data_IF_693169109565
#
_entry.id   IF_693169109565
#
_cell.length_a   1.000
_cell.length_b   1.000
_cell.length_c   1.000
_cell.angle_alpha   90.00
_cell.angle_beta   90.00
_cell.angle_gamma   90.00
#
_symmetry.space_group_name_H-M   'P 1'
#
loop_
_entity.id
_entity.type
_entity.pdbx_description
1 polymer ?
#
# COMPACT_ATOMS: atom_id res chain seq x y z
N UNK A 1 1.66 -9.02 3.23
CA UNK A 1 0.96 -10.30 2.81
C UNK A 1 1.10 -11.15 3.21
N UNK A 2 0.01 -11.83 3.50
CA UNK A 2 -0.14 -13.02 3.95
C UNK A 2 0.45 -14.42 2.88
N UNK A 3 1.10 -15.11 4.05
CA UNK A 3 0.43 -15.66 5.56
C UNK A 3 1.33 -15.31 5.90
N UNK A 4 0.94 -14.59 7.31
CA UNK A 4 2.33 -14.24 8.65
C UNK A 4 2.73 -15.41 9.15
N UNK A 5 4.02 -15.76 8.69
CA UNK A 5 4.72 -16.76 9.40
C UNK A 5 5.53 -16.00 10.28
N UNK A 6 5.69 -16.54 11.35
CA UNK A 6 6.69 -15.64 12.18
C UNK A 6 6.99 -16.64 13.66
N UNK A 7 7.95 -16.75 13.92
CA UNK A 7 8.43 -17.58 15.32
C UNK A 7 8.07 -16.57 16.55
N UNK A 8 6.77 -17.00 17.61
CA UNK A 8 6.49 -16.49 18.88
C UNK A 8 6.77 -15.69 19.31
N UNK A 9 8.39 -15.65 19.79
CA UNK A 9 8.99 -14.50 20.88
C UNK A 9 8.91 -13.36 19.82
N UNK A 10 9.05 -13.01 18.15
CA UNK A 10 8.81 -12.05 18.05
C UNK A 10 7.07 -11.02 18.13
N UNK A 11 6.48 -12.82 17.65
CA UNK A 11 4.91 -12.06 18.05
C UNK A 11 4.98 -11.65 19.27
N UNK A 12 5.35 -11.99 20.23
CA UNK A 12 4.63 -11.57 22.06
C UNK A 12 5.86 -10.50 22.21
N UNK A 13 6.54 -10.30 21.64
CA UNK A 13 7.08 -8.30 21.67
C UNK A 13 5.93 -7.20 21.89
N UNK A 14 4.88 -8.11 20.66
CA UNK A 14 4.11 -7.01 20.98
C UNK A 14 2.30 -7.18 21.65
N UNK A 15 2.42 -8.13 22.41
CA UNK A 15 1.34 -8.54 23.21
C UNK A 15 1.21 -7.27 24.13
N UNK A 16 -0.29 -7.17 23.78
CA UNK A 16 -1.20 -5.99 24.43
C UNK A 16 -1.16 -4.92 24.08
N UNK A 17 -0.41 -4.88 22.47
CA UNK A 17 -0.04 -3.23 22.00
C UNK A 17 -1.16 -2.93 21.58
N UNK A 18 -2.29 -4.03 20.70
CA UNK A 18 -3.37 -3.63 19.65
C UNK A 18 -4.50 -3.49 20.70
N UNK A 19 -4.19 -4.08 22.41
CA UNK A 19 -5.98 -3.92 22.87
C UNK A 19 -6.95 -2.92 22.42
N UNK A 20 -7.19 -1.76 22.30
CA UNK A 20 -7.57 -0.67 21.60
C UNK A 20 -8.27 -0.53 20.39
N UNK A 21 -7.57 -1.59 19.25
CA UNK A 21 -8.32 -1.72 18.05
C UNK A 21 -7.84 -1.09 17.17
N UNK A 22 -8.52 -1.67 16.30
CA UNK A 22 -7.98 -1.03 14.74
C UNK A 22 -8.22 0.78 14.20
N UNK A 23 -8.97 0.94 15.25
CA UNK A 23 -10.00 2.67 15.09
C UNK A 23 -8.75 3.29 16.19
N UNK A 24 -8.35 3.11 16.92
CA UNK A 24 -7.16 3.56 17.77
C UNK A 24 -6.03 3.26 17.24
N UNK A 25 -5.55 2.60 16.70
CA UNK A 25 -4.31 2.67 16.28
C UNK A 25 -3.85 3.30 15.01
N UNK A 26 -5.08 3.76 14.28
CA UNK A 26 -5.31 4.58 12.90
C UNK A 26 -5.42 6.20 13.79
N UNK A 27 -5.93 6.58 14.64
CA UNK A 27 -5.18 7.44 15.41
C UNK A 27 -4.49 7.94 15.75
N UNK A 28 -3.74 6.90 16.73
CA UNK A 28 -2.25 7.23 16.81
C UNK A 28 -1.39 7.26 16.19
N UNK A 29 -1.39 6.75 15.17
CA UNK A 29 -1.01 6.34 13.59
C UNK A 29 -0.79 8.05 13.02
N UNK A 30 -1.88 8.30 12.60
CA UNK A 30 -2.05 9.53 12.12
C UNK A 30 -1.21 10.85 13.00
N UNK A 31 -1.34 10.72 14.48
CA UNK A 31 -0.70 11.91 14.99
C UNK A 31 0.41 11.91 15.12
N UNK A 32 0.86 10.78 15.27
CA UNK A 32 2.49 10.45 15.09
C UNK A 32 3.11 10.68 13.96
N UNK A 33 2.61 10.16 12.75
CA UNK A 33 2.78 10.36 11.24
C UNK A 33 2.92 12.47 11.50
N UNK A 34 1.96 13.42 11.91
CA UNK A 34 2.45 14.34 11.99
C UNK A 34 3.30 14.88 12.88
N UNK A 35 3.23 14.39 13.86
CA UNK A 35 4.38 15.01 14.85
C UNK A 35 5.84 14.91 14.15
N UNK A 36 6.18 13.49 13.34
CA UNK A 36 7.33 12.91 12.95
C UNK A 36 7.26 13.49 11.51
N UNK A 37 6.48 14.67 10.75
CA UNK A 37 6.89 15.53 9.99
C UNK A 37 6.88 14.46 8.63
N UNK A 38 6.20 13.50 8.77
CA UNK A 38 6.43 12.63 7.77
C UNK A 38 5.22 12.78 6.47
N UNK A 39 4.06 13.51 7.53
CA UNK A 39 3.03 13.88 6.41
C UNK A 39 2.60 15.82 6.54
N UNK A 40 2.18 16.39 5.89
CA UNK A 40 1.70 17.41 6.00
C UNK A 40 0.74 17.70 7.19
N UNK A 41 0.96 18.68 8.05
CA UNK A 41 0.29 19.15 9.32
C UNK A 41 -0.95 19.16 8.79
N UNK A 42 -1.92 19.85 7.82
CA UNK A 42 -2.98 19.89 7.39
C UNK A 42 -3.39 18.99 6.72
N UNK A 43 -2.86 17.65 6.36
CA UNK A 43 -3.44 16.72 6.19
C UNK A 43 -4.88 16.31 6.94
N UNK A 44 -5.74 15.80 6.43
CA UNK A 44 -7.18 15.03 7.05
C UNK A 44 -7.30 13.67 7.21
N UNK A 45 -7.57 13.05 8.01
CA UNK A 45 -7.88 11.31 8.76
C UNK A 45 -9.28 11.22 7.65
N UNK A 46 -8.83 10.22 6.70
CA UNK A 46 -10.04 9.97 5.79
C UNK A 46 -11.11 9.11 6.64
N UNK A 47 -11.84 8.51 6.60
CA UNK A 47 -13.19 7.66 7.14
C UNK A 47 -12.24 6.35 6.98
N UNK A 48 -13.52 5.34 7.75
CA UNK A 48 -13.11 3.78 7.78
C UNK A 48 -14.49 3.21 6.47
N UNK A 49 -14.37 2.93 5.76
CA UNK A 49 -15.67 2.42 4.93
C UNK A 49 -16.50 1.81 5.58
N UNK A 50 -17.75 2.18 5.20
CA UNK A 50 -18.96 1.73 6.31
C UNK A 50 -19.18 0.06 6.09
N UNK A 51 -18.56 -0.33 4.97
CA UNK A 51 -18.73 -1.99 5.06
C UNK A 51 -17.72 -2.86 5.81
N UNK A 52 -16.86 -1.72 6.07
CA UNK A 52 -15.71 -2.41 6.88
C UNK A 52 -16.32 -2.28 8.89
N UNK A 53 -16.16 -3.17 9.20
CA UNK A 53 -16.25 -3.38 10.60
C UNK A 53 -15.62 -2.48 11.55
N UNK A 54 -16.33 -2.05 13.02
CA UNK A 54 -15.57 -1.08 13.64
C UNK A 54 -15.04 -2.06 14.49
N UNK A 55 -14.45 -1.47 15.16
CA UNK A 55 -13.15 -2.78 16.82
C UNK A 55 -14.46 -3.12 18.12
N UNK A 56 -15.30 -1.50 17.89
CA UNK A 56 -16.33 -2.06 18.81
C UNK A 56 -17.23 -2.77 18.53
N UNK A 57 -17.38 -3.27 17.17
CA UNK A 57 -18.35 -4.27 16.71
C UNK A 57 -17.88 -5.53 16.97
N UNK A 58 -16.89 -5.63 17.20
CA UNK A 58 -15.99 -7.19 17.17
C UNK A 58 -16.69 -8.11 18.30
N UNK A 59 -17.41 -9.02 18.69
CA UNK A 59 -17.91 -9.80 19.84
C UNK A 59 -16.66 -10.11 20.66
N UNK A 60 -17.05 -9.61 21.98
CA UNK A 60 -15.78 -9.79 22.61
C UNK A 60 -14.99 -11.29 22.81
N UNK A 61 -15.44 -12.38 22.59
CA UNK A 61 -14.92 -13.70 22.78
C UNK A 61 -14.08 -14.16 21.18
N UNK A 62 -14.21 -12.86 20.02
CA UNK A 62 -13.21 -12.74 19.43
C UNK A 62 -12.25 -11.63 19.08
N UNK A 63 -12.25 -11.19 20.14
CA UNK A 63 -11.07 -9.87 20.05
C UNK A 63 -9.51 -10.38 20.29
N UNK A 64 -9.86 -11.53 21.47
CA UNK A 64 -8.45 -11.87 21.20
C UNK A 64 -7.72 -12.53 20.39
N UNK A 65 -8.48 -13.17 19.31
CA UNK A 65 -7.69 -13.89 18.33
C UNK A 65 -7.80 -12.68 17.23
N UNK A 66 -8.51 -11.39 16.87
CA UNK A 66 -7.90 -10.59 16.47
C UNK A 66 -6.66 -9.88 16.78
N UNK A 67 -6.83 -9.63 18.32
CA UNK A 67 -5.58 -8.87 18.56
C UNK A 67 -4.05 -9.41 18.11
N UNK A 68 -4.13 -10.73 18.46
CA UNK A 68 -2.94 -11.98 18.28
C UNK A 68 -2.64 -11.73 16.45
N UNK A 69 -4.01 -11.90 15.86
CA UNK A 69 -3.24 -11.92 14.49
C UNK A 69 -2.22 -10.95 13.92
N UNK A 70 -3.01 -9.35 14.33
CA UNK A 70 -2.17 -7.85 14.44
C UNK A 70 -0.86 -8.50 15.09
N UNK A 71 -0.79 -9.20 16.25
CA UNK A 71 0.77 -9.14 17.00
C UNK A 71 1.90 -9.99 16.13
N UNK A 72 1.29 -11.23 15.69
CA UNK A 72 1.93 -11.73 14.59
C UNK A 72 2.56 -11.29 13.36
N UNK A 73 1.25 -10.57 12.90
CA UNK A 73 1.68 -9.42 11.51
C UNK A 73 3.09 -8.10 12.18
N UNK A 74 2.83 -7.74 13.34
CA UNK A 74 3.81 -6.64 13.99
C UNK A 74 5.16 -7.54 13.69
N UNK A 75 5.28 -8.55 14.43
CA UNK A 75 6.52 -9.69 14.97
C UNK A 75 7.16 -9.52 13.83
N UNK A 76 5.98 -10.32 12.73
CA UNK A 76 7.06 -10.57 11.09
C UNK A 76 7.07 -9.20 10.15
N UNK A 77 6.73 -8.14 10.49
CA UNK A 77 7.68 -6.84 10.12
C UNK A 77 8.47 -6.61 10.88
N UNK A 78 8.92 -6.65 11.77
CA UNK A 78 10.30 -5.99 13.10
C UNK A 78 11.20 -7.29 12.07
N UNK A 79 10.70 -8.59 11.52
CA UNK A 79 11.44 -9.46 12.00
C UNK A 79 12.10 -9.32 10.18
N UNK A 80 11.72 -8.56 9.39
CA UNK A 80 12.15 -8.59 8.06
C UNK A 80 13.04 -6.99 8.19
N UNK A 81 12.39 -6.44 8.87
CA UNK A 81 13.09 -4.92 9.00
C UNK A 81 14.52 -5.51 9.52
N UNK A 82 14.73 -6.30 10.35
CA UNK A 82 15.99 -6.76 11.09
C UNK A 82 16.54 -7.45 10.06
N UNK A 83 16.31 -8.22 9.20
CA UNK A 83 17.01 -9.27 7.90
C UNK A 83 17.65 -7.93 6.98
N UNK A 84 16.57 -7.16 6.86
CA UNK A 84 16.91 -6.09 5.79
C UNK A 84 18.18 -5.21 6.15
N UNK A 85 18.48 -4.96 7.73
CA UNK A 85 19.27 -4.39 8.42
C UNK A 85 20.51 -5.36 7.77
N UNK A 86 20.82 -6.65 8.45
CA UNK A 86 21.79 -7.20 7.94
C UNK A 86 22.26 -7.24 6.65
N UNK A 87 21.28 -7.31 5.90
CA UNK A 87 21.92 -7.05 4.40
C UNK A 87 22.92 -5.43 4.27
N UNK A 88 22.39 -4.85 5.05
CA UNK A 88 23.07 -3.23 4.97
C UNK A 88 24.42 -3.34 5.57
N UNK A 89 24.72 -4.04 6.76
CA UNK A 89 25.77 -4.48 7.32
C UNK A 89 26.43 -5.36 6.99
N UNK A 90 25.94 -5.98 6.10
CA UNK A 90 27.64 -6.94 4.82
C UNK A 90 27.88 -6.19 4.17
N UNK A 91 27.21 -5.24 3.35
CA UNK A 91 27.77 -3.96 3.09
C UNK A 91 29.05 -3.15 3.49
N UNK A 92 28.58 -3.07 4.86
CA UNK A 92 29.38 -1.99 5.94
C UNK A 92 30.96 -3.21 5.64
N UNK A 93 29.99 -4.21 6.52
CA UNK A 93 31.72 -5.30 6.34
C UNK A 93 32.51 -5.60 5.30
N UNK A 94 32.47 -5.75 3.76
CA UNK A 94 32.54 -5.50 2.68
C UNK A 94 33.12 -4.12 2.23
N UNK A 95 33.05 -3.26 3.31
CA UNK A 95 33.58 -2.04 2.76
C UNK A 95 33.05 -1.23 1.33
N UNK A 96 31.92 -1.60 0.69
CA UNK A 96 31.08 -1.05 -0.51
C UNK A 96 30.16 -0.61 -0.01
N UNK A 97 29.65 0.12 0.85
CA UNK A 97 28.36 0.62 1.63
C UNK A 97 28.51 1.98 0.60
N UNK A 98 29.66 2.91 0.95
CA UNK A 98 29.45 4.19 0.33
C UNK A 98 29.54 4.28 -1.57
N UNK A 99 29.49 3.08 -1.44
CA UNK A 99 29.26 3.50 -3.30
C UNK A 99 27.72 2.18 -3.62
N UNK A 100 27.31 1.71 -2.94
CA UNK A 100 26.36 1.07 -3.19
C UNK A 100 24.98 2.04 -3.05
N UNK A 101 24.42 2.25 -3.62
CA UNK A 101 23.07 2.32 -3.57
C UNK A 101 21.74 1.53 -3.20
N UNK A 102 20.98 1.87 -2.37
CA UNK A 102 19.72 1.30 -1.99
C UNK A 102 18.16 1.42 -1.99
N UNK A 103 17.71 1.11 -2.43
CA UNK A 103 16.25 1.56 -2.99
C UNK A 103 15.75 0.06 -1.29
N UNK A 104 15.14 0.63 -0.67
CA UNK A 104 14.20 0.40 0.25
C UNK A 104 12.81 0.56 0.24
N UNK A 105 12.14 -0.54 0.19
CA UNK A 105 10.45 0.11 -0.80
C UNK A 105 10.20 -1.28 0.62
N UNK A 106 9.12 -0.76 1.26
CA UNK A 106 8.00 -1.21 2.36
C UNK A 106 6.65 -1.50 1.94
N UNK A 107 6.40 -2.78 1.23
CA UNK A 107 5.47 -3.30 0.75
C UNK A 107 5.30 -2.66 -0.63
N UNK A 108 4.82 -3.30 -2.17
CA UNK A 108 4.46 -3.11 -3.10
C UNK A 108 3.35 -2.83 -3.31
N UNK A 109 2.65 -2.48 -2.69
CA UNK A 109 1.29 -2.25 -2.97
C UNK A 109 0.81 -1.79 -1.37
N UNK A 110 -0.69 -1.29 -1.07
CA UNK A 110 -1.25 -1.17 0.27
C UNK A 110 -1.14 -2.34 1.22
N UNK A 111 -1.33 -2.36 2.53
CA UNK A 111 -1.76 -3.38 3.35
C UNK A 111 -2.84 -3.88 2.63
N UNK A 112 -2.80 -5.92 3.01
CA UNK A 112 -3.65 -6.34 2.98
C UNK A 112 -5.14 -6.70 3.20
N UNK A 113 -6.38 -5.78 2.70
CA UNK A 113 -7.54 -6.87 3.33
C UNK A 113 -8.20 -7.89 3.16
N UNK A 114 -7.21 -8.88 2.68
CA UNK A 114 -7.82 -10.25 1.76
C UNK A 114 -7.98 -11.14 3.15
N UNK A 115 -7.56 -11.05 4.59
CA UNK A 115 -7.96 -11.64 5.68
C UNK A 115 -9.29 -11.17 5.92
N UNK A 116 -9.93 -10.47 5.27
CA UNK A 116 -11.57 -10.10 5.74
C UNK A 116 -11.94 -9.70 7.37
N UNK A 117 -12.71 -10.72 8.00
CA UNK A 117 -12.49 -10.58 8.93
C UNK A 117 -12.00 -11.35 10.06
N UNK A 118 -10.54 -11.49 9.54
CA UNK A 118 -9.38 -12.08 10.23
C UNK A 118 -9.54 -13.60 9.34
N UNK A 119 -8.32 -14.33 9.29
CA UNK A 119 -8.29 -15.55 9.03
C UNK A 119 -7.27 -16.78 9.56
N UNK A 120 -7.48 -18.12 9.94
CA UNK A 120 -6.02 -18.72 10.13
C UNK A 120 -5.73 -19.73 9.47
N UNK A 121 -6.13 -19.36 7.96
CA UNK A 121 -5.69 -19.18 6.63
C UNK A 121 -6.15 -18.53 5.45
N UNK A 122 -5.36 -17.83 4.63
CA UNK A 122 -5.22 -17.40 3.57
C UNK A 122 -6.53 -18.37 2.53
N UNK A 123 -6.35 -19.47 2.58
CA UNK A 123 -6.80 -20.37 1.49
C UNK A 123 -8.73 -19.93 1.49
N UNK A 124 -8.98 -20.38 3.23
CA UNK A 124 -10.21 -19.98 3.30
C UNK A 124 -11.12 -18.67 2.77
N UNK A 125 -10.31 -17.48 2.52
CA UNK A 125 -10.82 -16.25 2.14
C UNK A 125 -10.45 -16.19 0.36
N UNK A 126 -9.43 -16.83 0.14
CA UNK A 126 -9.64 -16.92 -1.34
C UNK A 126 -9.90 -17.96 -2.43
N UNK A 127 -10.40 -19.01 -1.84
CA UNK A 127 -11.70 -19.80 -2.22
C UNK A 127 -12.99 -19.64 -2.02
N UNK A 128 -13.07 -18.48 -1.07
CA UNK A 128 -14.52 -18.26 -0.77
C UNK A 128 -14.84 -19.60 0.08
N UNK A 129 -14.18 -20.17 0.94
CA UNK A 129 -14.56 -21.25 1.64
C UNK A 129 -15.79 -20.92 2.93
N UNK A 130 -16.95 -21.34 3.06
CA UNK A 130 -18.03 -20.80 3.56
C UNK A 130 -17.65 -21.03 5.52
N UNK A 131 -17.55 -20.23 5.93
CA UNK A 131 -17.25 -20.47 7.34
C UNK A 131 -17.06 -19.26 8.67
N UNK A 132 -17.40 -19.66 9.37
CA UNK A 132 -17.62 -18.91 11.05
C UNK A 132 -15.88 -18.13 11.35
N UNK A 133 -16.05 -16.82 11.90
CA UNK A 133 -14.59 -17.01 12.77
C UNK A 133 -14.55 -17.66 14.19
N UNK A 134 -15.87 -18.49 14.80
CA UNK A 134 -16.24 -19.02 16.11
C UNK A 134 -15.55 -20.52 15.46
N UNK A 135 -16.05 -21.23 14.10
CA UNK A 135 -15.13 -22.55 13.70
C UNK A 135 -14.14 -22.08 13.67
N UNK A 136 -13.61 -20.72 13.38
CA UNK A 136 -11.90 -20.99 12.92
C UNK A 136 -10.78 -20.71 14.67
N UNK A 137 -12.21 -19.95 15.45
CA UNK A 137 -11.20 -20.17 16.63
C UNK A 137 -11.61 -21.79 17.48
N UNK A 138 -12.30 -22.27 16.91
CA UNK A 138 -12.42 -23.56 17.38
C UNK A 138 -11.17 -24.67 16.90
N UNK A 139 -11.06 -24.20 15.23
CA UNK A 139 -10.12 -25.41 15.21
C UNK A 139 -8.63 -24.59 15.12
N UNK A 140 -8.26 -23.46 15.39
CA UNK A 140 -7.17 -22.43 15.99
C UNK A 140 -6.98 -23.46 17.37
N UNK A 141 -7.77 -23.85 18.49
CA UNK A 141 -7.60 -24.24 19.76
C UNK A 141 -7.20 -25.43 19.42
N UNK A 142 -7.82 -26.19 18.87
CA UNK A 142 -7.16 -27.90 18.40
C UNK A 142 -5.82 -27.67 18.15
N UNK A 143 -5.42 -26.52 17.46
CA UNK A 143 -4.13 -26.72 16.39
C UNK A 143 -2.53 -26.00 17.93
N UNK A 144 -3.38 -25.90 18.86
CA UNK A 144 -2.32 -25.22 19.61
C UNK A 144 -2.62 -23.86 20.08
N UNK A 145 -3.98 -22.88 20.10
CA UNK A 145 -4.68 -21.77 20.67
C UNK A 145 -4.02 -21.15 19.96
N UNK A 146 -3.93 -19.61 20.66
CA UNK A 146 -3.49 -18.24 19.99
C UNK A 146 -1.92 -18.54 19.71
N UNK A 147 -1.21 -19.10 20.47
CA UNK A 147 0.15 -19.62 20.41
C UNK A 147 0.68 -20.01 18.92
N UNK A 148 0.13 -21.00 18.31
CA UNK A 148 -0.16 -21.75 16.63
C UNK A 148 -0.31 -20.71 15.94
N UNK A 149 -0.59 -19.39 16.07
CA UNK A 149 -0.72 -18.34 15.41
C UNK A 149 0.35 -17.83 14.42
N UNK A 150 1.19 -17.96 13.46
CA UNK A 150 2.01 -17.55 12.88
C UNK A 150 3.08 -18.45 12.88
N UNK A 151 3.05 -19.61 12.98
CA UNK A 151 3.48 -20.88 13.30
C UNK A 151 2.95 -21.81 11.63
N UNK A 152 3.92 -23.02 11.56
CA UNK A 152 3.66 -23.69 10.79
C UNK A 152 2.20 -24.29 10.17
N UNK A 153 1.79 -24.61 11.17
CA UNK A 153 0.24 -25.48 11.06
C UNK A 153 -1.14 -24.32 10.69
N UNK A 154 -0.75 -23.27 10.51
CA UNK A 154 -1.77 -21.81 9.90
C UNK A 154 -1.06 -20.75 8.78
N UNK A 155 -1.93 -20.54 7.73
CA UNK A 155 -1.69 -19.95 7.10
C UNK A 155 -2.29 -18.44 7.35
N UNK A 156 -2.31 -17.86 8.77
CA UNK A 156 -3.15 -16.71 8.64
C UNK A 156 -3.01 -15.55 8.02
N UNK A 157 -3.76 -14.78 8.34
CA UNK A 157 -3.84 -13.33 8.15
C UNK A 157 -4.65 -12.28 9.09
N UNK A 158 -4.15 -11.20 9.19
CA UNK A 158 -5.21 -10.27 9.68
C UNK A 158 -6.39 -9.81 9.29
N UNK A 159 -7.06 -9.19 10.10
CA UNK A 159 -8.67 -8.70 9.78
C UNK A 159 -8.27 -7.21 8.88
N UNK A 160 -9.24 -7.00 8.24
CA UNK A 160 -9.15 -6.00 7.25
C UNK A 160 -9.15 -4.26 8.07
N UNK A 161 -9.57 -4.68 9.61
CA UNK A 161 -9.70 -2.98 9.87
C UNK A 161 -8.21 -3.06 10.37
N UNK A 162 -7.27 -3.97 10.61
CA UNK A 162 -5.72 -3.94 10.83
C UNK A 162 -4.80 -2.81 9.30
N UNK A 163 -5.44 -4.17 8.56
CA UNK A 163 -4.81 -3.31 7.16
C UNK A 163 -5.21 -1.53 6.44
N UNK A 164 -6.71 -1.42 6.86
CA UNK A 164 -7.01 -0.27 6.62
C UNK A 164 -6.82 0.65 8.25
N UNK A 165 -5.87 0.28 9.55
CA UNK A 165 -5.28 1.01 10.03
C UNK A 165 -3.60 1.24 9.59
N UNK A 166 -3.42 -0.02 8.93
CA UNK A 166 -1.53 0.17 8.08
C UNK A 166 -1.66 1.25 7.25
N UNK A 167 -2.77 1.56 6.33
CA UNK A 167 -2.72 2.38 5.42
C UNK A 167 -2.89 4.20 5.39
N UNK A 168 -2.85 4.20 6.95
CA UNK A 168 -3.29 5.70 6.98
C UNK A 168 -2.44 6.81 6.93
N UNK A 169 -2.80 7.95 6.38
CA UNK A 169 -3.98 8.43 6.41
C UNK A 169 -4.80 8.04 5.38
N UNK A 170 -4.78 7.29 4.49
CA UNK A 170 -5.15 7.11 3.17
C UNK A 170 -6.66 6.50 2.94
N UNK A 171 -7.44 6.50 1.98
CA UNK A 171 -8.36 5.34 1.92
C UNK A 171 -8.47 4.47 1.25
N UNK A 172 -9.02 3.31 2.05
CA UNK A 172 -9.01 1.60 1.09
C UNK A 172 -7.47 0.86 1.71
N UNK A 173 -7.16 0.28 0.57
CA UNK A 173 -6.65 -1.05 0.81
C UNK A 173 -5.62 -1.98 -0.49
N UNK A 174 -5.23 -2.27 -0.36
CA UNK A 174 -4.19 -3.28 -1.44
C UNK A 174 -5.55 -3.73 -2.41
N UNK A 175 -5.40 -3.52 -3.50
CA UNK A 175 -6.19 -4.28 -4.76
C UNK A 175 -7.16 -2.41 -5.53
N UNK A 176 -7.25 -1.69 -4.63
CA UNK A 176 -8.24 -0.37 -4.82
C UNK A 176 -7.11 0.22 -5.49
N UNK A 177 -6.60 0.41 -6.87
CA UNK A 177 -5.30 1.41 -7.30
C UNK A 177 -5.99 2.97 -7.63
N UNK A 178 -7.47 3.38 -7.53
CA UNK A 178 -8.04 4.24 -7.20
C UNK A 178 -7.75 5.44 -6.03
N UNK A 179 -6.97 4.88 -5.26
CA UNK A 179 -6.70 5.29 -3.62
C UNK A 179 -5.37 5.04 -3.64
N UNK A 180 -4.87 5.67 -2.35
CA UNK A 180 -3.55 5.75 -1.80
C UNK A 180 -3.26 4.67 -1.19
N UNK A 181 -4.34 4.33 -0.03
CA UNK A 181 -4.53 3.06 0.66
C UNK A 181 -4.14 1.74 -0.21
N UNK A 182 -3.98 1.79 -1.51
CA UNK A 182 -3.85 0.63 -2.47
C UNK A 182 -2.87 0.37 -2.80
N UNK A 183 -2.01 2.02 -2.79
CA UNK A 183 -1.28 2.31 -4.21
C UNK A 183 0.32 3.18 -3.71
N UNK A 184 0.27 3.72 -2.77
CA UNK A 184 1.07 4.84 -2.12
C UNK A 184 2.16 4.20 -0.58
N UNK A 185 2.82 3.77 -1.24
CA UNK A 185 4.17 3.00 -0.72
C UNK A 185 5.22 3.64 0.10
N UNK A 186 5.69 3.61 1.27
CA UNK A 186 6.86 4.51 1.47
C UNK A 186 8.22 3.82 1.12
N UNK A 187 9.03 4.72 0.85
CA UNK A 187 10.78 4.12 -0.32
C UNK A 187 11.31 4.73 0.33
N UNK A 188 12.81 4.47 1.22
CA UNK A 188 14.19 5.16 1.48
C UNK A 188 15.09 4.92 0.26
N UNK A 189 15.34 5.97 0.24
CA UNK A 189 16.89 5.68 -0.74
C UNK A 189 17.84 5.86 -0.05
N UNK A 190 18.90 4.93 -0.07
CA UNK A 190 20.54 5.43 0.94
C UNK A 190 21.94 5.23 -0.52
N UNK A 191 22.42 6.19 -0.58
CA UNK A 191 23.99 5.88 -1.35
C UNK A 191 24.75 7.20 -0.42
N UNK A 192 25.80 6.54 0.73
CA UNK A 192 26.55 7.52 1.19
C UNK A 192 27.53 8.51 0.51
N UNK A 193 27.71 7.75 -0.73
CA UNK A 193 28.91 8.93 -1.69
C UNK A 193 28.57 9.83 -2.28
N UNK A 194 26.77 9.60 -2.12
CA UNK A 194 26.19 10.84 -3.13
C UNK A 194 24.68 11.37 -2.16
N UNK A 195 24.00 11.05 -1.54
CA UNK A 195 23.45 11.20 -1.33
C UNK A 195 23.81 11.63 0.57
N UNK A 196 24.04 12.79 0.80
CA UNK A 196 23.43 13.47 2.10
C UNK A 196 22.43 13.16 3.23
N UNK A 197 22.40 12.39 4.02
CA UNK A 197 21.67 11.89 5.34
C UNK A 197 20.49 13.04 5.36
N UNK A 198 19.39 12.76 4.64
CA UNK A 198 18.55 13.73 4.73
C UNK A 198 16.93 13.17 5.53
N UNK A 199 16.39 13.76 6.36
CA UNK A 199 15.38 12.75 6.79
C UNK A 199 14.02 13.66 6.20
N UNK A 200 14.05 14.76 5.38
CA UNK A 200 12.81 15.48 4.70
C UNK A 200 12.07 14.48 3.78
N UNK A 201 10.93 14.40 4.18
CA UNK A 201 10.49 13.84 3.36
C UNK A 201 10.07 13.87 1.67
N UNK A 202 9.98 13.46 0.68
CA UNK A 202 10.30 14.33 -0.65
C UNK A 202 8.80 13.60 -0.94
N UNK A 203 8.59 14.82 -1.80
CA UNK A 203 6.68 14.97 -1.94
C UNK A 203 6.13 14.72 -3.30
N UNK A 204 7.37 14.58 -4.08
CA UNK A 204 7.38 14.95 -5.27
C UNK A 204 6.81 13.34 -5.73
N UNK A 205 5.77 13.37 -7.04
CA UNK A 205 4.96 12.28 -7.51
C UNK A 205 5.57 11.68 -8.18
N UNK A 206 6.16 10.22 -8.06
CA UNK A 206 6.77 8.54 -8.16
C UNK A 206 5.82 7.67 -8.71
N UNK A 207 6.68 7.09 -9.25
CA UNK A 207 6.21 5.55 -9.30
C UNK A 207 7.04 4.61 -9.42
N UNK A 208 6.53 3.35 -8.96
CA UNK A 208 7.81 1.90 -8.78
C UNK A 208 8.86 2.14 -10.50
N UNK A 209 7.93 2.45 -11.65
CA UNK A 209 8.38 2.34 -12.96
C UNK A 209 9.48 3.55 -13.42
N UNK A 210 9.93 4.76 -12.09
CA UNK A 210 10.65 5.62 -12.12
C UNK A 210 12.14 5.16 -11.55
N UNK A 211 12.10 4.12 -11.12
CA UNK A 211 13.42 3.11 -10.41
C UNK A 211 14.33 2.81 -11.27
N UNK A 212 13.93 2.24 -12.67
CA UNK A 212 15.06 1.72 -13.77
C UNK A 212 15.51 3.25 -14.68
N UNK A 213 14.77 3.80 -14.68
CA UNK A 213 15.68 5.04 -15.54
C UNK A 213 15.87 5.73 -14.41
N UNK A 214 15.82 5.77 -13.09
CA UNK A 214 17.03 6.47 -12.57
C UNK A 214 18.20 5.45 -11.88
N UNK A 215 18.31 4.06 -12.25
CA UNK A 215 19.40 3.06 -12.22
C UNK A 215 20.34 3.69 -13.70
N UNK A 216 19.37 3.56 -14.97
CA UNK A 216 20.05 4.27 -16.01
C UNK A 216 20.90 5.69 -15.78
N UNK A 217 20.11 6.83 -14.98
CA UNK A 217 20.45 8.03 -15.11
C UNK A 217 21.98 8.11 -14.14
N UNK A 218 21.90 7.46 -12.97
CA UNK A 218 22.88 7.65 -12.48
C UNK A 218 24.31 6.83 -12.71
N UNK A 219 24.16 5.60 -13.85
CA UNK A 219 25.09 5.12 -14.47
C UNK A 219 25.30 5.74 -15.71
N UNK A 220 24.68 6.85 -16.08
CA UNK A 220 25.25 7.08 -17.15
C UNK A 220 24.68 6.52 -18.70
N UNK A 221 24.12 5.59 -18.38
CA UNK A 221 23.80 4.08 -19.49
C UNK A 221 22.75 4.81 -20.86
N UNK A 222 22.79 5.04 -21.99
CA UNK A 222 21.46 5.10 -22.34
C UNK A 222 20.41 3.76 -22.69
N UNK A 223 19.04 3.12 -22.31
CA UNK A 223 18.49 2.50 -22.63
C UNK A 223 18.84 2.01 -23.60
N UNK A 224 18.88 0.65 -24.22
CA UNK A 224 18.83 -0.08 -25.43
C UNK A 224 17.44 0.61 -25.89
N UNK A 225 17.39 0.79 -28.25
CA UNK A 225 16.32 0.64 -27.95
C UNK A 225 16.23 -1.19 -29.03
N UNK A 226 16.94 -1.84 -29.27
CA UNK A 226 17.10 -3.45 -29.35
C UNK A 226 17.35 -4.05 -28.55
N UNK A 227 16.73 -4.83 -28.25
CA UNK A 227 18.05 -6.07 -27.53
C UNK A 227 17.30 -7.88 -28.18
N UNK A 228 18.33 -8.20 -28.04
CA UNK A 228 18.41 -9.95 -28.96
C UNK A 228 17.40 -9.57 -30.86
N UNK A 229 17.25 -8.45 -31.50
CA UNK A 229 16.80 -8.36 -32.36
C UNK A 229 15.69 -7.25 -31.96
N UNK A 230 14.69 -7.32 -30.86
CA UNK A 230 13.71 -7.44 -30.81
C UNK A 230 13.58 -5.45 -30.27
N UNK A 231 12.84 -4.49 -31.23
CA UNK A 231 12.15 -3.15 -30.62
C UNK A 231 11.68 -2.93 -29.47
N UNK A 232 12.84 -2.33 -28.70
CA UNK A 232 12.01 -2.04 -26.94
C UNK A 232 11.15 -1.11 -26.55
N UNK A 233 9.92 -1.01 -26.32
CA UNK A 233 8.93 -0.09 -25.59
C UNK A 233 10.36 1.11 -25.08
N UNK A 234 8.96 2.39 -25.30
CA UNK A 234 9.65 3.26 -24.28
C UNK A 234 9.52 3.60 -22.80
N UNK A 235 10.70 3.64 -22.43
CA UNK A 235 10.74 4.02 -20.70
C UNK A 235 9.13 4.87 -20.06
N UNK A 236 8.60 4.57 -19.98
CA UNK A 236 7.28 5.55 -18.98
C UNK A 236 7.70 6.32 -17.85
N UNK A 237 8.72 6.07 -16.92
CA UNK A 237 9.93 6.65 -16.19
C UNK A 237 10.46 7.35 -16.03
N UNK A 238 10.36 8.20 -15.07
CA UNK A 238 11.31 9.71 -14.58
C UNK A 238 12.00 9.21 -13.65
N UNK A 239 13.42 9.44 -14.06
CA UNK A 239 14.89 9.75 -13.09
C UNK A 239 14.29 10.78 -11.83
N UNK A 240 14.34 9.88 -10.79
CA UNK A 240 14.19 10.74 -9.69
C UNK A 240 15.96 11.39 -8.82
N UNK A 241 16.65 11.03 -9.41
CA UNK A 241 17.79 11.90 -9.24
C UNK A 241 17.51 13.27 -8.66
N UNK A 242 17.06 14.23 -9.36
CA UNK A 242 16.73 15.21 -9.43
C UNK A 242 16.39 15.67 -7.81
N UNK A 243 15.86 14.72 -6.77
CA UNK A 243 15.13 14.50 -5.53
C UNK A 243 16.05 14.11 -4.77
N UNK A 244 17.21 14.21 -5.17
CA UNK A 244 18.36 13.24 -4.18
C UNK A 244 19.24 14.64 -2.96
N UNK A 245 19.32 15.48 -4.02
CA UNK A 245 19.91 16.41 -3.58
C UNK A 245 18.92 18.07 -2.78
N UNK A 246 17.50 17.97 -3.42
CA UNK A 246 16.94 19.14 -3.24
C UNK A 246 15.24 18.50 -3.37
N UNK A 247 14.99 18.48 -1.78
CA UNK A 247 13.67 17.72 -0.69
C UNK A 247 12.60 18.64 -1.83
N UNK A 248 12.64 19.82 -2.27
CA UNK A 248 11.84 20.96 -2.60
C UNK A 248 11.72 20.73 -4.08
N UNK A 249 12.06 20.04 -4.95
CA UNK A 249 12.36 19.78 -6.30
C UNK A 249 11.10 19.92 -6.81
N UNK A 250 10.77 20.42 -8.15
CA UNK A 250 9.37 20.59 -8.33
C UNK A 250 9.46 18.92 -9.06
N UNK A 251 8.04 18.21 -9.19
CA UNK A 251 7.81 17.05 -9.58
C UNK A 251 7.95 17.01 -11.07
N UNK A 252 8.59 16.00 -11.78
CA UNK A 252 9.60 15.76 -13.13
C UNK A 252 8.14 14.70 -13.83
N UNK A 253 7.08 13.91 -13.00
CA UNK A 253 6.66 13.09 -13.58
C UNK A 253 5.12 13.68 -13.61
N UNK A 254 4.52 13.76 -14.92
CA UNK A 254 3.56 14.64 -15.41
C UNK A 254 2.61 13.80 -15.71
N UNK A 255 2.27 12.35 -15.91
CA UNK A 255 0.96 11.40 -15.86
C UNK A 255 1.43 10.40 -15.28
N UNK A 256 0.32 9.36 -14.73
CA UNK A 256 0.66 8.14 -14.37
C UNK A 256 -0.45 7.62 -14.64
N UNK A 257 -1.27 6.33 -15.10
CA UNK A 257 -2.09 5.39 -14.71
C UNK A 257 -2.38 4.49 -14.53
N UNK A 258 -3.23 3.96 -13.93
CA UNK A 258 -3.27 3.08 -12.80
C UNK A 258 -4.83 2.32 -13.20
N UNK A 259 -5.09 0.57 -13.19
CA UNK A 259 -5.92 -0.10 -13.15
C UNK A 259 -5.50 -1.21 -12.48
N UNK A 260 -6.49 -1.57 -12.00
CA UNK A 260 -6.55 -3.03 -10.88
C UNK A 260 -8.09 -3.32 -11.08
N UNK A 261 -8.51 -4.56 -11.92
CA UNK A 261 -9.66 -5.06 -11.47
C UNK A 261 -10.94 -4.06 -11.26
N UNK A 262 -10.51 -3.27 -12.30
CA UNK A 262 -11.41 -1.66 -12.77
C UNK A 262 -11.80 -0.92 -11.49
N UNK A 263 -10.93 -1.12 -11.09
CA UNK A 263 -10.55 0.10 -9.73
C UNK A 263 -9.13 0.80 -10.68
N UNK A 264 -9.55 1.88 -11.27
CA UNK A 264 -9.16 3.28 -12.02
C UNK A 264 -8.33 4.52 -11.43
N UNK A 265 -7.55 4.87 -12.16
CA UNK A 265 -7.38 6.17 -11.80
C UNK A 265 -6.22 6.58 -12.60
N UNK A 266 -6.16 8.41 -12.59
CA UNK A 266 -4.90 9.15 -13.58
C UNK A 266 -4.53 9.88 -12.69
N UNK A 267 -3.13 10.19 -12.59
CA UNK A 267 -2.30 11.31 -12.35
C UNK A 267 -2.40 11.89 -13.57
N UNK A 268 -2.17 13.57 -13.30
CA UNK A 268 -1.76 14.66 -14.58
C UNK A 268 -1.67 15.78 -13.73
N UNK A 269 -0.05 16.13 -13.39
CA UNK A 269 0.24 17.20 -13.20
C UNK A 269 -0.16 18.11 -11.64
N UNK A 270 -0.21 17.11 -10.77
CA UNK A 270 -1.23 16.83 -9.35
C UNK A 270 -2.15 16.90 -9.17
N UNK A 271 -3.04 16.61 -9.93
CA UNK A 271 -4.45 16.06 -9.81
C UNK A 271 -4.30 14.74 -10.42
N UNK A 272 -5.62 14.07 -9.65
CA UNK A 272 -6.07 12.56 -9.86
C UNK A 272 -7.26 12.24 -9.73
N UNK A 273 -7.70 11.46 -10.67
CA UNK A 273 -8.93 11.17 -11.08
C UNK A 273 -9.29 9.60 -11.14
N UNK A 274 -10.17 9.37 -10.12
CA UNK A 274 -10.46 8.06 -9.91
C UNK A 274 -11.80 6.96 -9.73
N UNK A 275 -11.27 5.84 -9.61
CA UNK A 275 -13.07 5.45 -9.90
C UNK A 275 -12.90 4.27 -8.56
N UNK A 276 -13.29 3.46 -7.99
CA UNK A 276 -13.39 2.83 -6.86
C UNK A 276 -13.28 1.34 -7.77
N UNK A 277 -13.92 1.15 -8.67
CA UNK A 277 -14.47 -0.12 -9.27
C UNK A 277 -15.62 -0.82 -8.08
N UNK A 278 -15.22 -2.49 -8.63
CA UNK A 278 -16.31 -3.85 -8.73
C UNK A 278 -16.11 -4.25 -7.37
N UNK A 279 -14.87 -4.38 -7.26
CA UNK A 279 -14.32 -5.30 -5.80
C UNK A 279 -13.94 -4.05 -4.36
N UNK A 280 -14.83 -4.90 -3.61
CA UNK A 280 -14.25 -4.74 -2.44
C UNK A 280 -13.65 -5.61 -1.53
N UNK A 281 -12.22 -5.64 -1.74
CA UNK A 281 -11.24 -6.14 -0.94
C UNK A 281 -11.28 -6.87 0.20
N UNK A 282 -12.43 -6.69 1.31
CA UNK A 282 -12.28 -6.94 2.47
C UNK A 282 -13.72 -7.63 2.62
N UNK A 283 -14.33 -7.47 1.21
CA UNK A 283 -15.57 -8.71 1.47
C UNK A 283 -15.86 -10.15 0.70
N UNK A 284 -16.17 -11.33 1.64
CA UNK A 284 -16.14 -12.23 0.49
C UNK A 284 -16.78 -11.98 -0.78
N UNK A 285 -18.02 -11.58 -1.14
CA UNK A 285 -18.81 -11.31 -1.95
C UNK A 285 -18.77 -9.19 -2.20
N UNK A 286 -18.50 -9.26 -3.12
CA UNK A 286 -18.15 -7.91 -3.44
C UNK A 286 -19.80 -7.54 -4.24
N UNK A 287 -20.52 -6.40 -3.59
CA UNK A 287 -21.82 -6.49 -4.39
C UNK A 287 -21.86 -5.76 -5.70
N UNK A 288 -22.63 -6.12 -6.45
CA UNK A 288 -23.12 -5.37 -7.45
C UNK A 288 -21.42 -6.12 -8.86
N UNK A 289 -20.85 -6.75 -8.62
CA UNK A 289 -19.33 -7.63 -9.28
C UNK A 289 -20.16 -8.11 -10.47
N UNK A 290 -21.47 -8.86 -10.07
CA UNK A 290 -22.21 -9.85 -11.74
C UNK A 290 -22.16 -8.75 -12.51
N UNK A 291 -23.24 -7.86 -11.94
CA UNK A 291 -23.99 -6.43 -12.57
C UNK A 291 -22.99 -5.12 -12.97
N UNK A 292 -21.59 -5.54 -12.63
CA UNK A 292 -21.31 -4.38 -12.64
C UNK A 292 -20.93 -3.68 -14.74
N UNK A 293 -21.22 -2.18 -14.05
CA UNK A 293 -21.14 -1.81 -15.38
C UNK A 293 -20.32 -0.68 -15.37
N UNK A 294 -18.90 -0.69 -16.29
CA UNK A 294 -18.02 0.38 -16.37
C UNK A 294 -18.02 1.97 -16.42
N UNK A 295 -19.04 2.38 -17.64
CA UNK A 295 -19.82 3.51 -17.73
C UNK A 295 -21.06 3.93 -16.74
N UNK A 296 -20.99 3.06 -15.88
CA UNK A 296 -21.99 3.67 -14.47
C UNK A 296 -21.00 4.41 -13.31
N UNK A 297 -19.59 3.67 -13.45
CA UNK A 297 -18.87 4.00 -12.62
C UNK A 297 -19.08 5.72 -11.89
N UNK A 298 -19.02 6.25 -11.06
CA UNK A 298 -18.69 7.01 -9.99
C UNK A 298 -17.14 7.69 -10.02
N UNK A 299 -16.99 8.52 -10.95
CA UNK A 299 -15.53 9.08 -10.94
C UNK A 299 -15.43 10.50 -9.96
N UNK A 300 -14.54 10.35 -8.34
CA UNK A 300 -14.08 11.28 -7.81
C UNK A 300 -12.62 12.46 -8.67
N UNK A 301 -12.67 13.51 -7.84
CA UNK A 301 -11.13 14.09 -7.86
C UNK A 301 -10.67 14.43 -7.37
N UNK A 302 -9.30 14.15 -7.01
CA UNK A 302 -8.55 15.57 -5.88
C UNK A 302 -7.15 15.93 -6.61
N UNK A 303 -6.81 17.08 -5.84
CA UNK A 303 -5.67 18.06 -6.06
C UNK A 303 -5.05 17.68 -4.72
N UNK A 304 -4.21 16.90 -5.09
CA UNK A 304 -3.01 16.37 -4.59
C UNK A 304 -2.10 16.97 -3.77
N UNK A 305 -1.69 18.17 -4.51
CA UNK A 305 -0.91 19.30 -3.52
C UNK A 305 -1.28 19.74 -2.31
N UNK A 306 -2.73 19.64 -2.66
CA UNK A 306 -3.40 20.37 -0.85
C UNK A 306 -4.59 19.60 -0.03
N UNK A 307 -4.52 18.06 -0.78
CA UNK A 307 -5.33 17.19 -0.68
C UNK A 307 -4.36 15.78 -0.21
N UNK A 308 -3.46 15.57 0.78
CA UNK A 308 -2.81 14.59 0.50
C UNK A 308 -3.01 13.43 0.59
N UNK A 309 -4.09 13.05 1.71
CA UNK A 309 -5.35 11.91 1.82
C UNK A 309 -5.99 11.55 0.83
N UNK A 310 -6.36 12.20 -0.19
CA UNK A 310 -7.74 12.30 -1.52
C UNK A 310 -9.00 12.17 -0.67
N UNK A 311 -9.17 13.21 0.43
CA UNK A 311 -10.15 13.26 1.81
C UNK A 311 -10.59 14.23 0.75
N UNK A 312 -11.19 14.88 -0.20
CA UNK A 312 -12.24 16.03 -0.68
C UNK A 312 -12.37 15.70 -2.22
N UNK A 313 -13.38 15.30 -2.51
CA UNK A 313 -13.83 14.85 -3.92
C UNK A 313 -14.36 16.28 -4.05
N UNK A 314 -13.44 16.22 -5.38
CA UNK A 314 -13.89 18.08 -6.04
C UNK A 314 -14.65 17.42 -7.56
N UNK A 315 -14.74 16.55 -7.90
CA UNK A 315 -15.90 16.26 -9.02
C UNK A 315 -16.74 16.97 -9.39
N UNK A 316 -17.78 17.15 -8.00
CA UNK A 316 -18.84 18.06 -8.39
C UNK A 316 -18.45 19.53 -8.53
N UNK A 317 -17.31 20.10 -8.00
CA UNK A 317 -16.62 21.45 -8.55
C UNK A 317 -15.84 21.84 -9.61
N UNK A 318 -15.53 20.91 -9.83
CA UNK A 318 -15.03 20.79 -10.94
C UNK A 318 -14.93 20.05 -11.88
N UNK A 319 -16.17 19.92 -12.49
CA UNK A 319 -16.57 18.95 -13.73
C UNK A 319 -15.81 18.96 -14.91
N UNK A 320 -15.31 20.07 -15.59
CA UNK A 320 -15.03 20.27 -16.61
C UNK A 320 -13.08 19.59 -16.42
N UNK A 321 -12.81 20.22 -15.16
CA UNK A 321 -11.18 19.09 -14.98
C UNK A 321 -11.71 17.64 -15.04
N UNK A 322 -12.86 17.02 -14.24
CA UNK A 322 -13.14 15.88 -14.25
C UNK A 322 -13.20 14.88 -15.80
N UNK A 323 -13.62 15.52 -16.52
CA UNK A 323 -14.05 15.18 -18.16
C UNK A 323 -12.90 15.49 -18.85
N UNK A 324 -11.66 16.29 -18.92
CA UNK A 324 -10.26 16.36 -19.35
C UNK A 324 -9.27 15.16 -18.23
N UNK A 325 -9.37 15.16 -17.59
CA UNK A 325 -9.13 13.45 -16.92
C UNK A 325 -9.19 12.51 -17.23
N UNK A 326 -10.41 12.03 -17.37
CA UNK A 326 -11.08 10.72 -17.83
C UNK A 326 -10.96 10.76 -19.28
N UNK A 327 -10.88 11.92 -20.43
CA UNK A 327 -10.50 11.84 -21.34
C UNK A 327 -8.82 11.29 -21.97
N UNK A 328 -8.13 12.06 -21.06
CA UNK A 328 -6.41 11.78 -20.77
C UNK A 328 -6.43 10.07 -19.89
N UNK A 329 -6.88 9.35 -19.36
CA UNK A 329 -7.29 8.15 -18.97
C UNK A 329 -7.32 6.95 -19.85
N UNK A 330 -8.69 7.40 -20.60
CA UNK A 330 -8.55 6.43 -21.89
C UNK A 330 -7.40 6.63 -23.17
N UNK A 331 -6.85 7.54 -22.86
CA UNK A 331 -5.87 7.80 -24.32
C UNK A 331 -4.68 7.42 -23.78
N UNK A 332 -4.63 7.26 -22.18
CA UNK A 332 -3.31 6.40 -21.87
C UNK A 332 -3.59 4.80 -22.16
N UNK A 333 -4.49 4.84 -21.57
CA UNK A 333 -4.95 3.27 -21.54
C UNK A 333 -4.78 2.53 -23.26
N UNK A 334 -5.27 3.40 -24.20
CA UNK A 334 -5.38 3.01 -25.39
C UNK A 334 -3.87 3.15 -26.15
N UNK A 335 -3.46 3.89 -25.47
CA UNK A 335 -1.70 4.50 -26.45
C UNK A 335 -0.65 2.92 -25.52
N UNK A 336 -1.36 2.18 -24.84
CA UNK A 336 -0.83 1.51 -24.03
C UNK A 336 -1.29 0.08 -23.57
N UNK A 337 -2.16 -0.16 -24.82
CA UNK A 337 -3.12 -1.42 -24.86
C UNK A 337 -3.37 -2.04 -23.18
N UNK A 338 -3.79 -1.14 -23.29
CA UNK A 338 -4.39 -1.33 -21.61
C UNK A 338 -6.05 -1.96 -21.41
N UNK A 339 -6.89 -1.69 -22.74
CA UNK A 339 -7.88 -2.30 -23.18
C UNK A 339 -7.90 -3.39 -23.79
N UNK A 340 -9.04 -4.48 -23.25
CA UNK A 340 -8.92 -5.82 -23.90
C UNK A 340 -9.27 -6.04 -25.41
#
# INVERSE_FOLDING_TARGET
HGPHHIFKEWADKYKGQFDDGWDALRERTFERQKQLGWIPADTKLTPRPETMAAWNSVPENQRAFQRRLMEVFAGFVEHIDVQAGKVIDELDRLNIRDNTIVFYIFGDNGASAEGQNGSISELLAQNQIPNTIEQQIDAMNQLGGLDALGGPKMDNMYHAGWAWAGDTPFKYTKLIASHFGGTRNPMAISWPARIKPDKTPRSQFHHVNDIVPTIYDILGIKPPRVVDGFQQDPIDGVSMVYTFADATAPTRKVTQYFDNNGSRGIYHDGWFASTFGPLTPWLTISPGLAAWDSAKDKWELYKLNSDFSQAEDLAGKEPQRLSEMKSLFLKEAETNNAFP
#
